data_IF_648953120134
#
_entry.id   IF_648953120134
#
_cell.length_a   1.000
_cell.length_b   1.000
_cell.length_c   1.000
_cell.angle_alpha   90.00
_cell.angle_beta   90.00
_cell.angle_gamma   90.00
#
_symmetry.space_group_name_H-M   'P 1'
#
loop_
_entity.id
_entity.type
_entity.pdbx_description
1 polymer ?
#
# COMPACT_ATOMS: atom_id res chain seq x y z
N UNK A 1 29.78 8.50 15.16
CA UNK A 1 28.43 9.06 14.90
C UNK A 1 28.80 8.10 13.46
N UNK A 2 28.68 6.85 13.61
CA UNK A 2 28.41 5.71 12.11
C UNK A 2 26.99 5.93 11.82
N UNK A 3 26.67 6.23 10.21
CA UNK A 3 25.44 6.24 9.31
C UNK A 3 25.55 7.92 9.08
N UNK A 4 26.58 8.79 9.21
CA UNK A 4 26.33 10.19 9.04
C UNK A 4 26.01 10.07 7.21
N UNK A 5 26.49 9.41 6.15
CA UNK A 5 26.22 9.28 4.90
C UNK A 5 25.09 8.11 4.26
N UNK A 6 24.32 8.14 5.70
CA UNK A 6 22.91 6.93 5.39
C UNK A 6 21.61 7.94 5.71
N UNK A 7 20.70 7.99 4.83
CA UNK A 7 19.65 8.64 4.62
C UNK A 7 19.07 8.39 3.03
N UNK A 8 17.67 8.45 3.24
CA UNK A 8 16.28 8.31 2.50
C UNK A 8 17.27 9.44 1.63
N UNK A 9 17.59 8.84 -0.01
CA UNK A 9 17.81 9.55 -1.48
C UNK A 9 16.66 10.48 -1.92
N UNK A 10 16.71 11.58 -2.02
CA UNK A 10 14.91 11.97 -2.43
C UNK A 10 15.57 12.35 -4.17
N UNK A 11 14.54 11.95 -5.16
CA UNK A 11 14.74 11.96 -6.60
C UNK A 11 14.02 12.54 -6.78
N UNK A 12 13.26 13.58 -8.05
CA UNK A 12 12.52 14.44 -8.86
C UNK A 12 11.17 13.06 -9.47
N UNK A 13 10.32 13.60 -8.88
CA UNK A 13 8.89 12.71 -9.74
C UNK A 13 8.42 13.65 -10.19
N UNK A 14 8.00 13.31 -11.44
CA UNK A 14 7.01 13.78 -12.43
C UNK A 14 5.61 14.10 -12.03
N UNK A 15 4.70 14.74 -11.61
CA UNK A 15 3.76 15.47 -10.69
C UNK A 15 2.84 14.94 -11.63
N UNK A 16 2.87 15.16 -12.94
CA UNK A 16 2.07 15.08 -14.25
C UNK A 16 1.66 13.47 -14.00
N UNK A 17 2.75 12.81 -13.83
CA UNK A 17 2.58 10.81 -13.95
C UNK A 17 2.57 10.55 -12.62
N UNK A 18 2.40 11.11 -11.52
CA UNK A 18 2.81 10.78 -10.08
C UNK A 18 1.57 9.41 -9.57
N UNK A 19 1.97 8.83 -8.80
CA UNK A 19 1.32 7.99 -7.92
C UNK A 19 1.39 8.37 -6.76
N UNK A 20 0.70 7.89 -5.61
CA UNK A 20 0.66 7.94 -4.61
C UNK A 20 0.67 6.35 -4.24
N UNK A 21 1.32 5.72 -4.15
CA UNK A 21 1.34 4.11 -4.09
C UNK A 21 1.77 3.53 -2.01
N UNK A 22 0.79 3.14 -1.60
CA UNK A 22 1.04 2.14 -0.26
C UNK A 22 0.77 0.49 -0.17
N UNK A 23 2.00 0.01 -0.07
CA UNK A 23 2.71 -1.16 0.13
C UNK A 23 2.41 -1.89 1.71
N UNK A 24 1.19 -2.11 1.85
CA UNK A 24 1.12 -2.73 2.94
C UNK A 24 1.12 -4.54 3.22
N UNK A 25 1.47 -5.14 4.84
CA UNK A 25 1.55 -6.19 5.01
C UNK A 25 0.95 -6.20 6.42
N UNK A 26 0.26 -7.72 7.04
CA UNK A 26 0.29 -8.13 8.05
C UNK A 26 0.54 -9.35 9.15
N UNK A 27 1.35 -9.49 9.46
CA UNK A 27 2.24 -10.54 10.01
C UNK A 27 1.35 -11.26 11.04
N UNK A 28 0.48 -12.28 11.24
CA UNK A 28 -0.23 -12.79 12.13
C UNK A 28 0.65 -13.22 13.42
N UNK A 29 0.45 -13.48 14.45
CA UNK A 29 1.47 -14.08 15.76
C UNK A 29 2.49 -13.95 15.64
N UNK A 30 3.29 -13.43 14.52
CA UNK A 30 5.01 -13.43 14.64
C UNK A 30 5.29 -12.64 16.16
N UNK A 31 5.05 -11.95 16.59
CA UNK A 31 5.87 -11.50 17.53
C UNK A 31 6.01 -12.46 18.63
N UNK A 32 7.17 -12.05 19.62
CA UNK A 32 7.17 -13.40 20.53
C UNK A 32 6.40 -13.66 21.54
N UNK A 33 4.97 -12.73 21.96
CA UNK A 33 4.42 -12.58 22.21
C UNK A 33 3.19 -12.92 21.95
N UNK A 34 3.05 -13.43 21.13
CA UNK A 34 2.32 -13.88 20.02
C UNK A 34 1.16 -12.75 19.04
N UNK A 35 1.47 -11.66 19.55
CA UNK A 35 0.67 -10.29 18.95
C UNK A 35 1.25 -10.90 17.45
N UNK A 36 0.38 -9.87 16.83
CA UNK A 36 0.57 -9.84 15.21
C UNK A 36 0.89 -8.21 14.94
N UNK A 37 1.70 -7.88 14.10
CA UNK A 37 2.84 -6.96 13.43
C UNK A 37 1.98 -6.47 12.17
N UNK A 38 1.78 -4.95 11.98
CA UNK A 38 1.27 -4.66 10.93
C UNK A 38 1.94 -3.74 10.50
N UNK A 39 1.88 -3.40 9.38
CA UNK A 39 3.50 -2.61 8.55
C UNK A 39 2.92 -2.16 6.96
N UNK A 40 3.14 -0.74 7.04
CA UNK A 40 2.85 -0.04 5.86
C UNK A 40 4.32 0.75 5.25
N UNK A 41 4.01 1.15 4.17
CA UNK A 41 5.35 1.93 3.49
C UNK A 41 4.10 2.92 2.25
N UNK A 42 4.23 4.25 2.78
CA UNK A 42 3.61 5.40 1.38
C UNK A 42 4.85 5.87 1.01
N UNK A 43 4.62 5.86 -0.47
CA UNK A 43 5.74 6.48 -1.63
C UNK A 43 5.13 7.05 -2.52
N UNK A 44 5.54 8.20 -3.02
CA UNK A 44 5.34 9.18 -4.02
C UNK A 44 6.14 8.80 -5.03
N UNK A 45 5.42 8.30 -6.63
CA UNK A 45 6.40 7.18 -7.66
C UNK A 45 5.54 7.97 -8.91
N UNK A 46 6.81 7.78 -10.02
CA UNK A 46 6.27 7.32 -11.37
C UNK A 46 6.35 6.25 -11.36
N UNK A 47 5.64 5.29 -12.16
CA UNK A 47 5.09 3.98 -12.68
C UNK A 47 5.32 4.07 -13.83
N UNK A 48 6.16 3.02 -14.41
CA UNK A 48 6.19 2.28 -15.66
C UNK A 48 5.60 0.93 -15.62
N UNK A 49 4.64 0.48 -16.64
CA UNK A 49 4.14 -0.79 -16.70
C UNK A 49 4.61 -1.25 -18.10
N UNK A 50 5.27 -2.95 -17.44
CA UNK A 50 4.78 -4.00 -18.23
C UNK A 50 3.89 -5.20 -18.14
N UNK A 51 4.14 -6.06 -18.81
CA UNK A 51 3.01 -6.95 -19.26
C UNK A 51 2.59 -7.70 -17.89
N UNK A 52 3.39 -7.83 -16.97
CA UNK A 52 3.21 -8.99 -15.81
C UNK A 52 3.63 -8.32 -14.33
N UNK A 53 4.59 -7.04 -14.68
CA UNK A 53 5.21 -6.14 -13.31
C UNK A 53 5.34 -5.16 -14.10
N UNK A 54 5.07 -4.67 -12.59
CA UNK A 54 5.44 -2.63 -12.92
C UNK A 54 6.88 -2.10 -12.18
N UNK A 55 7.12 -1.53 -12.70
CA UNK A 55 8.37 -0.69 -12.17
C UNK A 55 8.13 0.91 -11.62
N UNK A 56 8.47 1.40 -10.21
CA UNK A 56 8.16 2.20 -9.68
C UNK A 56 9.71 2.87 -9.68
N UNK A 57 9.80 4.27 -10.04
CA UNK A 57 11.02 5.12 -9.28
C UNK A 57 10.35 6.67 -8.46
N UNK A 58 10.67 6.84 -7.31
CA UNK A 58 10.63 8.32 -6.56
C UNK A 58 10.96 7.93 -5.14
N UNK A 59 9.98 8.33 -4.02
CA UNK A 59 10.52 8.76 -2.76
C UNK A 59 9.82 8.07 -1.65
N UNK A 60 10.05 7.22 -0.33
CA UNK A 60 9.44 7.20 0.25
C UNK A 60 9.21 8.74 1.13
N UNK A 61 7.66 8.79 1.31
CA UNK A 61 6.97 9.74 2.09
C UNK A 61 6.77 9.28 3.68
N UNK A 62 6.26 8.02 3.87
CA UNK A 62 5.99 7.47 5.10
C UNK A 62 5.90 6.08 5.67
N UNK A 63 6.38 5.51 6.72
CA UNK A 63 6.17 4.27 6.55
C UNK A 63 5.74 4.06 8.01
N UNK A 64 5.33 2.84 8.65
CA UNK A 64 4.92 2.35 10.07
C UNK A 64 5.61 0.81 10.39
N UNK A 65 5.55 0.66 10.96
CA UNK A 65 6.12 -0.79 11.77
C UNK A 65 5.37 -0.57 13.46
N UNK A 66 4.02 -1.40 13.35
CA UNK A 66 3.50 -1.53 14.82
C UNK A 66 3.16 -2.73 15.07
N UNK A 67 3.14 -3.20 16.62
CA UNK A 67 2.43 -4.15 16.73
C UNK A 67 0.44 -3.62 16.78
N UNK A 68 -0.27 -4.74 16.30
CA UNK A 68 -1.50 -4.42 16.09
C UNK A 68 -2.24 -4.55 17.68
N UNK A 69 -2.61 -3.80 18.12
CA UNK A 69 -3.32 -3.37 19.46
C UNK A 69 -4.94 -4.13 19.81
N UNK A 70 -5.27 -4.89 18.73
CA UNK A 70 -6.40 -5.42 18.55
C UNK A 70 -5.95 -6.99 18.51
N UNK A 71 -6.77 -7.99 18.89
CA UNK A 71 -6.22 -9.46 19.17
C UNK A 71 -6.50 -9.75 17.92
N UNK A 72 -6.06 -10.38 17.15
CA UNK A 72 -6.03 -11.13 15.62
C UNK A 72 -6.50 -12.12 16.29
N UNK A 73 -7.62 -12.82 15.16
CA UNK A 73 -7.99 -14.40 15.21
C UNK A 73 -7.87 -15.46 14.00
N UNK A 74 -7.04 -14.49 13.01
CA UNK A 74 -6.96 -14.99 11.75
C UNK A 74 -5.97 -13.94 11.13
N UNK A 75 -5.43 -15.03 10.19
CA UNK A 75 -4.16 -14.02 8.98
C UNK A 75 -5.04 -12.79 8.57
N UNK A 76 -6.16 -12.79 7.82
CA UNK A 76 -6.79 -12.07 7.21
C UNK A 76 -7.53 -11.01 8.14
N UNK A 77 -7.40 -11.55 9.21
CA UNK A 77 -7.58 -9.90 10.16
C UNK A 77 -6.60 -8.97 10.31
N UNK A 78 -5.11 -9.39 10.64
CA UNK A 78 -3.62 -8.64 10.55
C UNK A 78 -3.59 -7.96 9.39
N UNK A 79 -4.02 -8.47 8.07
CA UNK A 79 -4.05 -8.08 6.75
C UNK A 79 -4.89 -7.14 6.47
N UNK A 80 -6.19 -7.08 7.09
CA UNK A 80 -6.84 -6.17 6.95
C UNK A 80 -6.70 -4.61 7.71
N UNK A 81 -6.54 -5.11 8.65
CA UNK A 81 -5.56 -3.88 10.04
C UNK A 81 -4.62 -3.24 9.41
N UNK A 82 -3.49 -4.07 9.15
CA UNK A 82 -2.83 -3.34 7.98
C UNK A 82 -2.78 -2.50 7.03
N UNK A 83 -3.66 -3.25 5.91
CA UNK A 83 -4.67 -2.07 4.78
C UNK A 83 -5.13 -0.98 5.21
N UNK A 84 -5.77 -1.03 6.77
CA UNK A 84 -6.59 -0.05 7.25
C UNK A 84 -5.79 1.45 7.95
N UNK A 85 -4.76 0.80 8.23
CA UNK A 85 -3.73 1.64 9.05
C UNK A 85 -2.73 2.34 7.87
N UNK A 86 -2.69 1.79 6.57
CA UNK A 86 -2.15 2.45 5.47
C UNK A 86 -2.98 3.39 4.67
N UNK A 87 -4.00 2.81 4.66
CA UNK A 87 -5.08 3.57 3.94
C UNK A 87 -5.38 4.75 4.57
N UNK A 88 -5.53 4.81 6.41
CA UNK A 88 -5.66 5.79 6.73
C UNK A 88 -4.63 7.17 6.69
N UNK A 89 -3.34 6.69 6.37
CA UNK A 89 -2.34 7.87 6.26
C UNK A 89 -2.63 8.29 4.60
N UNK A 90 -2.71 7.13 3.87
CA UNK A 90 -2.62 7.57 2.61
C UNK A 90 -3.45 8.56 2.35
N UNK A 91 -5.26 8.33 2.97
CA UNK A 91 -5.92 9.28 1.94
C UNK A 91 -5.87 11.11 2.84
N UNK A 92 -5.05 10.49 4.01
CA UNK A 92 -4.78 12.19 4.57
C UNK A 92 -3.73 12.92 3.27
N UNK A 93 -2.40 12.08 3.56
CA UNK A 93 -1.78 12.63 2.33
C UNK A 93 -2.50 12.55 1.21
N UNK A 94 -3.22 11.82 0.21
CA UNK A 94 -3.82 12.23 -1.04
C UNK A 94 -4.84 13.34 -1.20
N UNK A 95 -5.35 13.42 0.16
CA UNK A 95 -6.17 15.09 0.17
C UNK A 95 -5.39 15.71 0.29
N UNK A 96 -4.30 15.90 0.81
CA UNK A 96 -3.48 17.10 1.03
C UNK A 96 -3.09 17.13 -0.27
N UNK A 97 -2.21 16.32 -0.49
CA UNK A 97 -1.77 16.35 -2.06
C UNK A 97 -2.71 17.24 -3.13
N UNK A 98 -4.10 16.49 -3.16
CA UNK A 98 -4.90 17.21 -3.92
C UNK A 98 -4.89 18.48 -3.79
N UNK A 99 -5.25 18.71 -2.63
CA UNK A 99 -5.45 20.38 -2.29
C UNK A 99 -4.12 21.26 -3.31
N UNK A 100 -2.89 20.87 -2.86
CA UNK A 100 -1.36 21.51 -4.03
C UNK A 100 -1.90 21.11 -5.45
N UNK A 101 -2.23 20.22 -5.75
CA UNK A 101 -2.19 19.95 -7.27
C UNK A 101 -3.23 20.99 -8.19
N UNK A 102 -4.64 21.14 -7.44
CA UNK A 102 -5.64 21.90 -8.23
C UNK A 102 -4.85 23.25 -7.56
N UNK A 103 -4.43 23.65 -6.81
CA UNK A 103 -3.42 25.41 -6.68
C UNK A 103 -2.86 25.57 -7.77
N UNK A 104 -1.70 24.39 -8.47
CA UNK A 104 -0.99 23.95 -9.42
C UNK A 104 -1.36 23.94 -10.33
N UNK A 105 -2.85 23.59 -10.80
CA UNK A 105 -3.30 23.07 -12.14
C UNK A 105 -2.75 21.86 -12.52
N UNK A 106 -2.45 21.01 -11.74
CA UNK A 106 -2.22 19.55 -11.98
C UNK A 106 -2.97 18.41 -11.85
N UNK A 107 -2.98 17.58 -12.68
CA UNK A 107 -3.65 16.60 -12.24
C UNK A 107 -4.12 15.62 -10.67
N UNK A 108 -5.43 15.23 -10.54
CA UNK A 108 -4.86 14.76 -9.41
C UNK A 108 -3.83 13.40 -8.80
N UNK A 109 -3.44 13.67 -8.05
CA UNK A 109 -2.56 12.36 -7.46
C UNK A 109 -3.46 10.99 -7.62
N UNK A 110 -3.32 9.87 -8.11
CA UNK A 110 -4.09 8.89 -7.73
C UNK A 110 -3.83 7.95 -6.46
N UNK A 111 -4.50 7.40 -5.65
CA UNK A 111 -3.92 6.63 -4.41
C UNK A 111 -3.97 4.85 -4.71
N UNK A 112 -3.33 4.11 -4.57
CA UNK A 112 -3.22 2.77 -4.92
C UNK A 112 -2.56 2.19 -3.80
N UNK A 113 -3.17 1.15 -3.60
CA UNK A 113 -2.94 0.24 -2.45
C UNK A 113 -2.53 -1.32 -3.10
N UNK A 114 -0.97 -1.46 -2.87
CA UNK A 114 -0.81 -2.56 -2.94
C UNK A 114 -0.63 -3.72 -1.83
N UNK A 115 -1.17 -4.94 -2.23
CA UNK A 115 -1.12 -5.83 -1.14
C UNK A 115 -0.52 -7.41 -1.75
N UNK A 116 0.12 -8.13 -0.81
CA UNK A 116 0.56 -9.69 -1.38
C UNK A 116 -0.59 -10.64 -1.05
N UNK A 117 -1.38 -10.20 0.06
CA UNK A 117 -2.12 -11.38 0.23
C UNK A 117 -3.47 -11.22 -0.51
N UNK A 118 -3.63 -12.63 -1.33
CA UNK A 118 -4.83 -12.82 -2.36
C UNK A 118 -6.17 -12.94 -1.36
N UNK A 119 -6.19 -13.42 -0.62
CA UNK A 119 -7.39 -13.57 0.19
C UNK A 119 -8.10 -11.88 1.05
N UNK A 120 -7.47 -11.07 0.82
CA UNK A 120 -7.35 -9.30 1.49
C UNK A 120 -7.94 -8.68 0.27
N UNK A 121 -7.40 -9.27 -1.19
CA UNK A 121 -7.64 -8.66 -2.07
C UNK A 121 -9.04 -9.30 -2.96
N UNK A 122 -9.23 -10.52 -2.79
CA UNK A 122 -10.49 -11.39 -3.16
C UNK A 122 -11.98 -10.27 -1.99
N UNK A 123 -11.45 -10.71 -0.84
CA UNK A 123 -11.94 -9.73 0.31
C UNK A 123 -12.86 -8.59 -0.04
N UNK A 124 -12.02 -7.49 -0.74
CA UNK A 124 -12.40 -6.43 -1.50
C UNK A 124 -12.92 -6.48 -2.63
N UNK A 125 -12.43 -7.05 -3.98
CA UNK A 125 -12.99 -7.33 -5.01
C UNK A 125 -14.49 -8.24 -5.67
N UNK A 126 -14.52 -9.69 -4.49
CA UNK A 126 -15.65 -10.08 -4.85
C UNK A 126 -16.46 -10.30 -4.16
N UNK A 127 -16.84 -9.27 -3.16
CA UNK A 127 -17.79 -8.96 -2.33
C UNK A 127 -18.19 -9.81 -1.15
N UNK A 128 -16.98 -11.18 -1.07
CA UNK A 128 -16.63 -12.18 0.24
C UNK A 128 -16.81 -11.66 1.16
N UNK A 129 -17.55 -12.55 2.05
CA UNK A 129 -17.65 -12.12 3.59
C UNK A 129 -16.99 -13.33 4.36
N UNK A 130 -16.54 -11.97 5.71
CA UNK A 130 -16.28 -12.92 6.73
C UNK A 130 -17.03 -13.21 7.81
N UNK A 131 -16.68 -14.68 8.64
CA UNK A 131 -17.38 -14.67 9.86
C UNK A 131 -16.99 -14.28 11.03
N UNK A 132 -15.98 -12.82 10.68
CA UNK A 132 -15.92 -11.98 11.99
C UNK A 132 -16.64 -10.80 11.40
N UNK A 133 -17.87 -10.63 11.96
CA UNK A 133 -19.22 -9.47 12.20
C UNK A 133 -18.09 -8.17 11.47
N UNK A 134 -17.05 -7.93 13.01
CA UNK A 134 -16.65 -6.81 13.27
C UNK A 134 -15.81 -6.21 11.88
N UNK A 135 -14.88 -7.35 11.56
CA UNK A 135 -13.16 -6.77 10.34
C UNK A 135 -14.91 -6.58 9.02
N UNK A 136 -15.80 -6.67 9.02
CA UNK A 136 -16.81 -6.69 7.79
C UNK A 136 -16.46 -5.46 7.73
N UNK A 137 -16.92 -4.56 8.96
CA UNK A 137 -16.91 -2.79 9.11
C UNK A 137 -16.09 -2.14 8.67
N UNK A 138 -14.48 -2.69 8.93
CA UNK A 138 -13.23 -2.26 8.19
C UNK A 138 -13.54 -2.57 6.61
N UNK A 139 -13.89 -3.83 5.77
CA UNK A 139 -13.87 -4.25 4.70
C UNK A 139 -14.94 -2.90 3.84
N UNK A 140 -15.76 -3.17 4.75
CA UNK A 140 -17.10 -1.86 4.30
C UNK A 140 -16.78 -0.53 4.00
N UNK A 141 -16.01 -0.11 5.01
CA UNK A 141 -15.65 1.26 5.11
C UNK A 141 -14.50 1.43 3.61
N UNK A 142 -13.51 0.21 3.11
CA UNK A 142 -12.66 0.17 2.64
C UNK A 142 -13.06 0.02 1.27
N UNK A 143 -14.46 -0.89 0.93
CA UNK A 143 -15.09 -0.91 -0.34
C UNK A 143 -15.57 0.64 -0.45
N UNK A 144 -16.08 1.20 0.43
CA UNK A 144 -16.81 2.57 0.36
C UNK A 144 -15.60 3.36 -0.20
N UNK A 145 -14.59 3.44 0.45
CA UNK A 145 -13.46 4.14 -0.37
C UNK A 145 -13.13 4.29 -2.04
N UNK A 146 -13.21 3.02 -2.51
CA UNK A 146 -13.21 2.49 -3.55
C UNK A 146 -13.98 3.16 -4.20
N UNK A 147 -15.56 2.54 -3.64
CA UNK A 147 -16.68 3.07 -4.66
C UNK A 147 -16.12 4.74 -4.81
N UNK A 148 -16.31 5.71 -3.76
CA UNK A 148 -16.07 7.02 -3.65
C UNK A 148 -14.75 7.52 -4.88
N UNK A 149 -13.93 6.73 -5.25
CA UNK A 149 -12.80 6.93 -5.91
C UNK A 149 -11.82 7.60 -4.71
N UNK A 150 -11.61 7.38 -3.64
CA UNK A 150 -10.20 7.60 -2.53
C UNK A 150 -9.63 6.74 -2.79
N UNK A 151 -9.72 5.52 -3.11
CA UNK A 151 -9.04 4.73 -3.44
C UNK A 151 -8.74 4.11 -5.02
N UNK A 152 -7.89 4.64 -6.06
CA UNK A 152 -8.37 4.35 -7.36
C UNK A 152 -7.60 2.84 -7.78
N UNK A 153 -6.92 2.29 -7.14
CA UNK A 153 -6.67 1.42 -7.50
C UNK A 153 -6.08 0.14 -6.17
N UNK A 154 -6.60 -0.89 -6.76
CA UNK A 154 -6.12 -2.09 -5.72
C UNK A 154 -5.60 -3.16 -6.00
N UNK A 155 -4.44 -3.41 -5.62
CA UNK A 155 -3.05 -4.55 -6.86
C UNK A 155 -3.08 -5.63 -5.76
N UNK A 156 -3.21 -6.71 -6.13
CA UNK A 156 -2.57 -7.96 -5.85
C UNK A 156 -0.93 -8.49 -6.74
N UNK A 157 -0.33 -8.01 -5.95
CA UNK A 157 1.40 -8.40 -5.89
C UNK A 157 1.88 -9.69 -5.47
N UNK A 158 3.61 -10.07 -5.67
CA UNK A 158 3.93 -11.29 -5.39
C UNK A 158 4.65 -10.50 -4.50
N UNK A 159 4.48 -12.18 -3.02
CA UNK A 159 5.23 -11.13 -1.95
C UNK A 159 6.59 -11.04 -1.36
N UNK A 160 7.31 -11.29 -2.59
CA UNK A 160 8.90 -11.23 -2.75
C UNK A 160 9.24 -10.13 -3.22
N UNK A 161 8.01 -9.27 -3.52
CA UNK A 161 8.77 -8.01 -4.20
C UNK A 161 7.87 -6.79 -3.49
N UNK A 162 7.33 -7.19 -2.09
CA UNK A 162 6.35 -6.61 -1.14
C UNK A 162 7.39 -5.71 -0.03
N UNK A 163 7.29 -4.54 -0.62
CA UNK A 163 8.51 -3.87 0.48
C UNK A 163 8.23 -3.43 1.84
N UNK A 164 6.35 -3.68 2.30
CA UNK A 164 5.71 -3.66 3.14
C UNK A 164 6.72 -5.11 4.19
N UNK A 165 6.84 -5.97 3.67
CA UNK A 165 7.31 -7.28 4.28
C UNK A 165 8.38 -6.65 5.59
N UNK A 166 9.49 -5.80 5.44
CA UNK A 166 10.60 -5.30 5.88
C UNK A 166 9.79 -4.42 7.47
N UNK A 167 8.84 -4.29 7.34
CA UNK A 167 8.10 -3.89 8.81
C UNK A 167 7.37 -4.81 9.84
N UNK A 168 7.01 -5.76 8.96
CA UNK A 168 6.20 -7.15 9.86
C UNK A 168 6.99 -8.68 10.00
N UNK A 169 7.83 -8.75 8.71
CA UNK A 169 8.60 -10.11 8.96
C UNK A 169 10.01 -10.01 9.88
N UNK A 170 10.87 -11.20 10.66
CA UNK A 170 12.09 -10.83 11.29
C UNK A 170 12.79 -11.16 10.05
N UNK A 171 12.71 -11.82 9.02
CA UNK A 171 13.60 -12.52 7.80
C UNK A 171 12.59 -11.59 6.98
N UNK A 172 12.68 -10.51 6.14
CA UNK A 172 12.05 -9.76 5.62
C UNK A 172 12.59 -10.63 3.98
N UNK A 173 11.94 -9.88 2.71
CA UNK A 173 12.15 -9.56 1.23
C UNK A 173 13.39 -8.59 1.22
N UNK A 174 13.99 -8.43 0.13
CA UNK A 174 15.19 -7.33 -0.28
C UNK A 174 14.00 -6.18 -0.94
N UNK A 175 12.64 -6.16 -0.78
CA UNK A 175 12.03 -5.54 -1.90
C UNK A 175 12.55 -4.03 -1.43
N UNK A 176 11.97 -3.60 -0.21
CA UNK A 176 12.67 -2.03 0.33
C UNK A 176 14.35 -1.99 0.04
N UNK A 177 14.83 -2.83 0.47
CA UNK A 177 16.83 -2.65 0.15
C UNK A 177 17.03 -1.73 -1.10
N UNK A 178 15.95 -2.94 -2.37
CA UNK A 178 16.70 -2.44 -3.20
C UNK A 178 16.03 -0.94 -3.93
N UNK A 179 14.86 -0.72 -3.08
CA UNK A 179 13.72 0.85 -3.28
C UNK A 179 14.80 1.87 -2.38
N UNK A 180 15.77 1.77 -1.34
CA UNK A 180 16.14 2.58 -0.74
C UNK A 180 17.84 2.99 -1.54
N UNK A 181 18.28 2.06 -1.82
CA UNK A 181 19.29 1.85 -2.40
C UNK A 181 18.98 2.72 -3.96
N UNK A 182 18.14 1.93 -4.63
CA UNK A 182 18.17 2.51 -6.07
C UNK A 182 16.76 3.58 -6.50
N UNK A 183 16.40 4.14 -5.67
CA UNK A 183 14.85 4.74 -5.55
C UNK A 183 14.03 4.51 -6.51
N UNK A 184 14.12 2.88 -6.95
CA UNK A 184 13.17 2.48 -7.92
C UNK A 184 13.21 0.58 -7.38
N UNK A 185 12.01 -0.10 -7.54
CA UNK A 185 11.42 -1.34 -7.40
C UNK A 185 10.48 -1.87 -8.50
N UNK A 186 10.70 -2.80 -9.35
CA UNK A 186 9.95 -3.49 -10.38
C UNK A 186 9.26 -5.16 -9.10
N UNK A 187 8.17 -4.65 -9.36
CA UNK A 187 7.06 -5.51 -8.43
C UNK A 187 6.12 -6.43 -9.40
N UNK A 188 6.24 -7.43 -9.50
CA UNK A 188 5.05 -8.79 -10.18
C UNK A 188 3.82 -8.55 -9.63
N UNK A 189 2.92 -8.40 -10.84
CA UNK A 189 1.76 -8.47 -10.55
C UNK A 189 0.76 -9.32 -10.52
N UNK A 190 0.10 -10.36 -9.60
CA UNK A 190 -0.69 -11.39 -9.52
C UNK A 190 -2.00 -10.91 -10.27
N UNK A 191 -2.89 -9.61 -10.02
CA UNK A 191 -4.17 -9.05 -10.11
C UNK A 191 -3.91 -7.84 -9.90
N UNK A 192 -5.15 -7.02 -10.51
CA UNK A 192 -5.29 -6.01 -9.90
C UNK A 192 -7.22 -5.42 -10.93
N UNK A 193 -7.06 -4.94 -9.88
CA UNK A 193 -8.92 -4.36 -10.61
C UNK A 193 -8.60 -2.69 -10.62
N UNK A 194 -8.97 -2.28 -12.03
CA UNK A 194 -9.22 -0.89 -12.52
C UNK A 194 -10.21 -0.20 -12.73
N UNK A 195 -11.04 0.45 -12.09
CA UNK A 195 -11.94 1.11 -12.64
C UNK A 195 -12.34 1.38 -13.65
N UNK A 196 -13.40 1.09 -14.63
CA UNK A 196 -13.05 1.12 -16.03
C UNK A 196 -13.72 3.24 -16.11
N UNK A 197 -12.80 3.92 -17.45
CA UNK A 197 -12.75 5.51 -16.66
C UNK A 197 -13.99 5.27 -17.63
N UNK A 198 -14.94 5.94 -17.49
CA UNK A 198 -16.36 6.60 -17.75
C UNK A 198 -16.34 7.34 -18.71
N UNK A 199 -16.43 7.53 -19.45
CA UNK A 199 -15.85 8.52 -20.49
C UNK A 199 -16.73 8.26 -21.78
N UNK A 200 -18.37 8.11 -21.83
CA UNK A 200 -18.71 7.90 -22.94
C UNK A 200 -20.14 8.16 -22.32
N UNK A 201 -20.68 9.24 -22.78
CA UNK A 201 -21.99 9.38 -22.47
C UNK A 201 -21.77 11.59 -22.54
#
# INVERSE_FOLDING_TARGET
MENLDRGLRYVTVNLMEAKLMVFVDGSFANNKDLSSQLGFVLMLVNESIDVNTFTIQGNVIHYSSTKCKRITRSVLASEIYGMVNGFDIGIAVATTLRIVTERLRLPAIPLVICTDSYSLYECLVKLGTTKEKRLMIDIMALRQSYERREITEIRWINGEDNPADAFTKASPNRALERFIDGNKLTVRVEGWVQRPTSFDG
#
